data_IF_234688235269
#
_entry.id   IF_234688235269
#
_cell.length_a   1.000
_cell.length_b   1.000
_cell.length_c   1.000
_cell.angle_alpha   90.00
_cell.angle_beta   90.00
_cell.angle_gamma   90.00
#
_symmetry.space_group_name_H-M   'P 1'
#
loop_
_entity.id
_entity.type
_entity.pdbx_description
1 polymer ?
#
# COMPACT_ATOMS: atom_id res chain seq x y z
N UNK A 1 15.81 -2.44 10.58
CA UNK A 1 15.77 -2.31 8.94
C UNK A 1 15.07 -1.06 8.49
N UNK A 2 15.30 -0.54 7.47
CA UNK A 2 14.41 0.54 6.63
C UNK A 2 14.06 0.69 5.44
N UNK A 3 12.84 0.29 5.53
CA UNK A 3 12.09 0.03 4.22
C UNK A 3 12.78 0.81 3.20
N UNK A 4 12.43 0.90 1.76
CA UNK A 4 12.56 1.23 0.46
C UNK A 4 11.50 1.79 0.18
N UNK A 5 10.56 1.39 0.00
CA UNK A 5 9.35 2.07 -0.26
C UNK A 5 8.32 1.51 1.10
N UNK A 6 7.59 2.81 1.57
CA UNK A 6 6.58 3.21 2.88
C UNK A 6 5.30 3.66 2.24
N UNK A 7 3.98 2.98 2.73
CA UNK A 7 2.92 3.77 2.23
C UNK A 7 2.01 3.45 4.09
N UNK A 8 1.82 4.40 4.31
CA UNK A 8 1.02 4.09 5.55
C UNK A 8 -0.47 5.06 5.34
N UNK A 9 -1.41 4.68 5.81
CA UNK A 9 -3.04 4.45 6.25
C UNK A 9 -3.69 4.61 4.96
N UNK A 10 -3.39 4.59 3.30
CA UNK A 10 -3.18 5.04 2.32
C UNK A 10 -5.28 4.72 2.19
N UNK A 11 -6.00 6.12 2.28
CA UNK A 11 -7.17 5.61 1.56
C UNK A 11 -7.34 6.65 0.57
N UNK A 12 -8.19 5.94 -0.59
CA UNK A 12 -8.48 6.12 -1.63
C UNK A 12 -10.03 6.31 -2.08
N UNK A 13 -10.68 7.20 -2.58
CA UNK A 13 -11.98 7.40 -2.56
C UNK A 13 -12.22 8.23 -4.09
N UNK A 14 -13.38 7.06 -4.71
CA UNK A 14 -14.30 7.66 -5.56
C UNK A 14 -15.95 8.26 -5.22
N UNK A 15 -16.36 9.02 -6.28
CA UNK A 15 -17.99 8.72 -6.09
C UNK A 15 -18.33 7.49 -5.76
N UNK A 16 -19.05 7.73 -4.89
CA UNK A 16 -19.59 6.05 -4.26
C UNK A 16 -19.03 5.18 -3.92
N UNK A 17 -17.85 4.93 -4.13
CA UNK A 17 -16.44 4.02 -3.79
C UNK A 17 -15.58 4.68 -2.92
N UNK A 18 -15.03 3.62 -1.70
CA UNK A 18 -14.17 3.61 -1.36
C UNK A 18 -12.91 2.84 -2.01
N UNK A 19 -12.19 2.78 -2.65
CA UNK A 19 -11.19 1.75 -3.37
C UNK A 19 -10.42 1.10 -2.75
N UNK A 20 -9.79 1.73 -1.92
CA UNK A 20 -8.59 1.90 -0.67
C UNK A 20 -9.05 2.22 0.43
N UNK A 21 -9.41 1.51 1.42
CA UNK A 21 -9.56 1.34 2.66
C UNK A 21 -8.33 1.77 4.05
N UNK A 22 -8.02 2.31 4.39
CA UNK A 22 -6.58 2.59 4.99
C UNK A 22 -5.44 1.85 5.34
N UNK A 23 -4.80 1.18 3.86
CA UNK A 23 -3.91 0.49 3.67
C UNK A 23 -2.67 0.64 3.80
N UNK A 24 -1.69 0.07 4.24
CA UNK A 24 -0.55 0.06 5.05
C UNK A 24 0.50 -1.04 3.99
N UNK A 25 1.58 -0.36 3.66
CA UNK A 25 2.51 -1.39 3.04
C UNK A 25 3.69 -0.85 3.12
N UNK A 26 4.38 -1.54 3.45
CA UNK A 26 6.37 -1.88 3.19
C UNK A 26 7.05 -2.70 2.50
N UNK A 27 7.85 -1.99 1.78
CA UNK A 27 8.64 -3.24 0.65
C UNK A 27 10.29 -2.65 0.80
N UNK A 28 11.08 -3.88 1.50
CA UNK A 28 12.12 -3.63 1.31
C UNK A 28 13.01 -3.76 0.25
N UNK A 29 14.43 -3.14 0.39
CA UNK A 29 15.18 -2.93 -0.76
C UNK A 29 15.55 -4.63 -1.09
N UNK A 30 15.72 -4.74 -2.66
CA UNK A 30 15.77 -5.97 -3.11
C UNK A 30 14.39 -7.25 -2.75
N UNK A 31 13.37 -6.73 -2.02
CA UNK A 31 11.95 -7.55 -2.35
C UNK A 31 11.32 -7.42 -3.17
N UNK A 32 10.97 -9.00 -3.61
CA UNK A 32 10.08 -8.80 -5.13
C UNK A 32 8.42 -8.93 -4.03
N UNK A 33 7.50 -8.27 -3.97
CA UNK A 33 6.21 -7.98 -3.50
C UNK A 33 5.23 -8.10 -4.50
N UNK A 34 4.22 -9.29 -4.26
CA UNK A 34 3.34 -9.02 -5.36
C UNK A 34 1.85 -9.02 -4.90
N UNK A 35 0.99 -8.13 -5.01
CA UNK A 35 -0.47 -8.32 -5.07
C UNK A 35 -1.31 -9.25 -6.03
N UNK A 36 -2.20 -10.25 -5.25
CA UNK A 36 -2.97 -10.74 -6.04
C UNK A 36 -4.27 -10.57 -5.77
N UNK A 37 -5.35 -9.94 -6.95
CA UNK A 37 -6.60 -9.74 -6.15
C UNK A 37 -7.35 -9.93 -7.55
#
# INVERSE_FOLDING_TARGET
MTALLEMRNITKTFPGVKALDNVTLSVRKGEIHAICG
#
